data_IF_050037261168
#
_entry.id   IF_050037261168
#
_cell.length_a   1.000
_cell.length_b   1.000
_cell.length_c   1.000
_cell.angle_alpha   90.00
_cell.angle_beta   90.00
_cell.angle_gamma   90.00
#
_symmetry.space_group_name_H-M   'P 1'
#
loop_
_entity.id
_entity.type
_entity.pdbx_description
1 polymer ?
#
# COMPACT_ATOMS: atom_id res chain seq x y z
N UNK A 1 2.05 4.96 5.20
CA UNK A 1 2.99 4.14 4.37
C UNK A 1 4.10 3.73 5.38
N UNK A 2 4.66 2.53 5.28
CA UNK A 2 5.42 1.96 6.38
C UNK A 2 6.66 1.03 4.96
N UNK A 3 7.63 1.58 4.69
CA UNK A 3 8.85 1.06 4.14
C UNK A 3 9.91 0.42 4.91
N UNK A 4 10.08 -0.98 4.24
CA UNK A 4 11.01 -1.98 4.86
C UNK A 4 12.42 -1.75 3.97
N UNK A 5 13.13 -1.15 5.15
CA UNK A 5 14.71 -1.09 3.72
C UNK A 5 16.07 -1.74 4.48
N UNK A 6 15.35 -3.13 4.42
CA UNK A 6 16.31 -4.24 4.75
C UNK A 6 16.85 -4.72 3.43
N UNK A 7 16.39 -4.33 2.51
CA UNK A 7 16.04 -4.55 0.81
C UNK A 7 16.69 -4.41 0.08
N UNK A 8 16.84 -2.78 0.44
CA UNK A 8 16.82 -1.28 -0.51
C UNK A 8 17.78 -0.58 -0.45
N UNK A 9 18.19 0.11 -1.07
CA UNK A 9 19.34 0.90 -0.60
C UNK A 9 18.72 2.57 -0.52
N UNK A 10 19.55 2.87 0.15
CA UNK A 10 19.04 4.70 0.89
C UNK A 10 18.76 5.33 -0.31
N UNK A 11 19.19 5.22 -1.62
CA UNK A 11 18.73 6.28 -2.13
C UNK A 11 17.15 5.75 -3.09
N UNK A 12 17.06 4.62 -3.07
CA UNK A 12 15.35 3.86 -3.17
C UNK A 12 14.42 4.55 -2.14
N UNK A 13 14.87 4.09 -1.08
CA UNK A 13 14.37 5.12 0.20
C UNK A 13 13.68 6.45 0.16
N UNK A 14 14.99 7.21 -0.22
CA UNK A 14 15.10 8.51 -0.12
C UNK A 14 14.04 8.62 -1.17
N UNK A 15 14.21 8.11 -2.88
CA UNK A 15 12.96 8.35 -3.84
C UNK A 15 11.67 8.09 -3.13
N UNK A 16 11.40 6.98 -2.46
CA UNK A 16 9.95 6.46 -2.79
C UNK A 16 9.39 7.33 -1.22
N UNK A 17 10.32 7.81 -0.68
CA UNK A 17 9.75 8.61 1.11
C UNK A 17 8.86 9.98 0.18
N UNK A 18 10.39 10.46 -0.96
CA UNK A 18 10.07 11.77 -1.53
C UNK A 18 8.18 11.97 -2.04
N UNK A 19 8.50 11.07 -2.95
CA UNK A 19 7.30 10.70 -3.97
C UNK A 19 5.68 10.89 -3.22
N UNK A 20 5.75 9.62 -1.45
CA UNK A 20 4.70 9.60 -1.12
C UNK A 20 4.54 10.73 -0.45
N UNK A 21 5.34 11.38 0.25
CA UNK A 21 5.39 12.67 0.64
C UNK A 21 4.64 13.87 0.04
N UNK A 22 5.27 13.87 -0.92
CA UNK A 22 4.18 14.94 -1.85
C UNK A 22 3.14 14.88 -2.66
N UNK A 23 2.56 13.63 -2.29
CA UNK A 23 1.40 13.51 -2.15
C UNK A 23 0.41 13.22 -0.91
N UNK A 24 1.02 13.53 -0.11
CA UNK A 24 0.42 14.11 1.08
C UNK A 24 0.28 12.72 2.14
N UNK A 25 1.39 11.70 1.51
CA UNK A 25 0.91 10.50 2.70
C UNK A 25 1.95 10.53 3.77
N UNK A 26 2.01 9.84 5.02
CA UNK A 26 3.03 10.05 6.23
C UNK A 26 3.66 8.56 6.05
N UNK A 27 5.00 8.88 5.87
CA UNK A 27 5.96 8.21 5.71
C UNK A 27 6.77 7.44 6.47
N UNK A 28 6.98 6.19 7.16
CA UNK A 28 7.36 5.60 8.11
C UNK A 28 8.79 4.78 7.55
N UNK A 29 9.87 4.83 7.34
CA UNK A 29 11.07 3.61 7.25
C UNK A 29 11.07 2.64 8.24
N UNK A 30 10.97 1.62 8.31
CA UNK A 30 11.20 0.27 9.36
C UNK A 30 11.97 -0.13 8.76
N UNK A 31 13.18 -0.80 9.73
CA UNK A 31 14.04 -2.19 9.29
C UNK A 31 13.52 -3.24 10.78
N UNK A 32 13.49 -4.18 10.41
CA UNK A 32 13.06 -5.12 11.95
C UNK A 32 15.21 -5.50 12.36
N UNK A 33 16.03 -6.01 11.54
CA UNK A 33 17.62 -6.51 11.75
C UNK A 33 17.72 -5.23 12.62
N UNK A 34 17.83 -4.04 12.19
CA UNK A 34 18.71 -2.44 12.94
C UNK A 34 17.49 -2.15 14.16
N UNK A 35 16.38 -2.22 14.14
CA UNK A 35 15.15 -1.49 15.26
C UNK A 35 15.05 -0.19 14.70
N UNK A 36 15.18 -0.17 13.42
CA UNK A 36 15.11 1.36 13.09
C UNK A 36 13.37 1.79 12.95
N UNK A 37 12.90 3.02 13.35
CA UNK A 37 11.80 3.45 13.10
C UNK A 37 10.40 2.29 13.64
N UNK A 38 11.19 1.06 14.79
CA UNK A 38 10.06 0.42 15.51
C UNK A 38 9.27 0.98 16.79
N UNK A 39 9.76 2.18 17.74
CA UNK A 39 8.94 2.75 18.25
C UNK A 39 7.62 3.78 17.52
N UNK A 40 8.67 4.41 16.80
CA UNK A 40 7.59 4.94 16.18
C UNK A 40 5.85 4.57 15.19
N UNK A 41 6.73 3.16 14.99
CA UNK A 41 5.65 1.97 14.55
C UNK A 41 4.82 2.05 15.72
N UNK A 42 5.43 1.52 16.79
CA UNK A 42 4.74 1.28 17.72
C UNK A 42 3.56 2.24 18.15
N UNK A 43 4.05 3.79 18.56
CA UNK A 43 3.03 4.17 18.54
C UNK A 43 1.81 4.63 17.36
N UNK A 44 1.91 5.00 16.49
CA UNK A 44 1.23 4.81 15.23
C UNK A 44 0.11 3.66 15.61
N UNK A 45 0.49 2.72 15.87
CA UNK A 45 -0.19 1.56 16.01
C UNK A 45 -0.73 1.67 17.50
N UNK A 46 -0.56 2.64 18.70
CA UNK A 46 -1.22 2.84 20.21
C UNK A 46 -2.67 2.73 19.85
N UNK A 47 -3.55 2.79 20.26
CA UNK A 47 -4.56 3.47 20.72
C UNK A 47 -5.29 3.40 19.37
N UNK A 48 -5.01 2.88 17.91
CA UNK A 48 -5.73 2.68 16.33
C UNK A 48 -6.12 1.58 16.36
N UNK A 49 -6.86 1.04 15.25
CA UNK A 49 -7.47 -0.05 14.71
C UNK A 49 -6.86 0.03 13.25
N UNK A 50 -5.39 -0.62 13.18
CA UNK A 50 -4.77 -0.74 11.88
C UNK A 50 -5.26 -1.91 11.45
N UNK A 51 -5.28 -2.02 9.79
CA UNK A 51 -4.98 -3.02 8.97
C UNK A 51 -3.65 -2.95 7.87
N UNK A 52 -2.94 -4.52 8.14
CA UNK A 52 -1.47 -4.24 7.44
C UNK A 52 -2.08 -5.02 6.05
N UNK A 53 -1.84 -4.26 4.95
CA UNK A 53 -1.85 -4.20 3.84
C UNK A 53 -0.42 -4.63 3.14
N UNK A 54 -0.43 -5.46 1.80
CA UNK A 54 1.04 -5.89 1.32
C UNK A 54 1.05 -7.20 0.91
N UNK A 55 1.79 -7.19 0.02
CA UNK A 55 2.11 -8.83 -0.87
C UNK A 55 2.82 -9.87 0.36
N UNK A 56 2.56 -11.00 0.02
CA UNK A 56 2.83 -12.19 1.22
C UNK A 56 4.66 -11.97 1.03
N UNK A 57 4.90 -12.78 1.96
CA UNK A 57 6.67 -12.39 2.19
C UNK A 57 7.35 -11.32 2.35
N UNK A 58 6.22 -9.75 2.50
CA UNK A 58 6.90 -8.73 2.54
C UNK A 58 7.55 -8.02 3.84
N UNK A 59 6.71 -9.02 4.91
CA UNK A 59 7.32 -8.78 6.01
C UNK A 59 6.83 -8.52 7.38
N UNK A 60 4.86 -8.21 7.01
CA UNK A 60 4.08 -7.69 8.10
C UNK A 60 4.29 -8.53 9.11
N UNK A 61 4.12 -9.95 9.33
CA UNK A 61 4.07 -10.71 10.45
C UNK A 61 5.64 -10.23 11.02
N UNK A 62 6.56 -10.40 10.63
CA UNK A 62 7.91 -10.09 11.25
C UNK A 62 7.74 -8.91 11.93
N UNK A 63 7.81 -7.65 11.03
CA UNK A 63 7.52 -6.70 11.98
C UNK A 63 6.46 -6.13 12.94
N UNK A 64 5.33 -7.46 12.99
CA UNK A 64 4.49 -7.15 14.28
C UNK A 64 5.14 -8.23 15.44
N UNK A 65 5.75 -9.13 15.29
CA UNK A 65 6.69 -10.18 16.36
C UNK A 65 7.88 -9.19 16.87
N UNK A 66 8.53 -8.24 16.15
CA UNK A 66 8.93 -7.64 16.39
C UNK A 66 8.98 -6.72 17.26
N UNK A 67 8.01 -5.83 17.14
CA UNK A 67 7.06 -4.73 17.84
C UNK A 67 6.80 -5.56 19.45
N UNK A 68 6.23 -6.81 19.54
CA UNK A 68 5.48 -7.81 20.07
C UNK A 68 6.03 -9.42 20.68
N UNK A 69 7.46 -8.99 20.98
CA UNK A 69 7.74 -10.42 21.20
C UNK A 69 7.13 -11.55 21.59
N UNK A 70 6.49 -11.37 22.95
CA UNK A 70 5.72 -12.82 23.96
C UNK A 70 4.35 -12.28 23.42
N UNK A 71 3.99 -11.71 22.04
CA UNK A 71 2.67 -11.91 21.61
C UNK A 71 2.37 -12.95 21.06
N UNK A 72 1.77 -13.98 21.45
CA UNK A 72 1.15 -15.41 21.25
C UNK A 72 0.55 -15.99 20.17
N UNK A 73 -0.15 -14.68 19.34
CA UNK A 73 -0.32 -14.64 18.36
C UNK A 73 0.10 -15.15 16.81
N UNK A 74 -0.40 -16.20 16.07
CA UNK A 74 0.62 -16.48 15.33
C UNK A 74 -0.64 -15.68 13.95
N UNK A 75 0.08 -14.98 13.84
CA UNK A 75 -0.33 -13.82 12.29
C UNK A 75 0.64 -13.99 11.64
N UNK A 76 0.28 -15.00 10.59
CA UNK A 76 0.53 -15.33 9.47
C UNK A 76 0.83 -16.82 9.16
N UNK A 77 0.71 -17.72 10.33
CA UNK A 77 0.31 -19.42 10.29
C UNK A 77 -1.29 -19.54 8.99
N UNK A 78 -1.85 -18.35 8.76
CA UNK A 78 -3.27 -18.43 8.05
C UNK A 78 -3.12 -18.75 6.98
N UNK A 79 -1.73 -17.79 6.25
CA UNK A 79 -1.25 -17.62 4.80
C UNK A 79 -0.40 -19.08 4.62
N UNK A 80 0.22 -19.46 5.48
CA UNK A 80 1.15 -21.17 4.85
C UNK A 80 -0.30 -22.57 4.79
N UNK A 81 -1.21 -22.47 5.27
CA UNK A 81 -1.96 -23.51 5.15
C UNK A 81 -3.53 -23.64 3.91
N UNK A 82 -2.68 -22.95 3.11
CA UNK A 82 -3.53 -23.14 1.83
C UNK A 82 -2.92 -24.59 0.84
N UNK A 83 -2.79 -25.69 1.95
CA UNK A 83 -2.83 -26.97 0.96
C UNK A 83 -3.95 -27.37 0.93
N UNK A 84 -4.67 -27.51 -0.83
CA UNK A 84 -5.64 -28.36 -0.89
C UNK A 84 -6.78 -28.51 0.05
N UNK A 85 -8.19 -27.87 0.06
CA UNK A 85 -9.14 -28.50 0.71
C UNK A 85 -9.84 -28.27 1.67
N UNK A 86 -11.10 -27.66 1.77
CA UNK A 86 -12.81 -27.42 2.31
C UNK A 86 -12.36 -25.54 3.17
N UNK A 87 -13.23 -25.51 2.60
CA UNK A 87 -14.02 -24.32 3.17
C UNK A 87 -13.78 -23.46 4.40
N UNK A 88 -12.87 -22.82 3.40
CA UNK A 88 -12.12 -21.05 4.53
C UNK A 88 -13.15 -20.27 4.69
N UNK A 89 -13.57 -20.69 6.32
CA UNK A 89 -14.17 -19.29 6.62
C UNK A 89 -13.17 -18.06 6.31
N UNK A 90 -13.52 -16.95 5.41
CA UNK A 90 -12.98 -15.93 5.29
C UNK A 90 -13.39 -15.05 6.28
N UNK A 91 -12.96 -15.08 7.60
CA UNK A 91 -13.80 -14.15 8.45
C UNK A 91 -12.13 -13.24 8.97
N UNK A 92 -12.14 -11.86 8.52
CA UNK A 92 -11.32 -10.59 8.90
C UNK A 92 -11.26 -11.28 10.41
N UNK A 93 -10.17 -11.42 11.20
CA UNK A 93 -10.07 -11.52 12.56
C UNK A 93 -9.66 -10.22 13.45
N UNK A 94 -9.77 -10.21 14.57
CA UNK A 94 -9.09 -8.64 14.65
C UNK A 94 -8.67 -8.87 16.28
N UNK A 95 -6.91 -8.65 16.31
CA UNK A 95 -6.09 -8.69 17.39
C UNK A 95 -5.93 -7.81 18.43
N UNK A 96 -6.25 -7.88 19.72
CA UNK A 96 -6.26 -6.50 20.52
C UNK A 96 -4.27 -6.49 20.87
N UNK A 97 -3.68 -5.52 20.43
CA UNK A 97 -2.67 -5.12 20.67
C UNK A 97 -1.91 -5.12 22.22
N UNK A 98 -0.96 -5.18 22.59
CA UNK A 98 -0.90 -5.22 24.19
C UNK A 98 -0.65 -3.93 24.82
N UNK A 99 0.01 -2.77 23.98
CA UNK A 99 -0.13 -1.62 23.97
C UNK A 99 -1.19 -0.71 23.82
N UNK A 100 -2.58 -1.66 23.52
CA UNK A 100 -3.87 -0.80 23.56
C UNK A 100 -4.21 -0.69 21.77
N UNK A 101 -5.36 -0.53 21.19
CA UNK A 101 -5.54 -0.71 19.64
C UNK A 101 -5.74 -2.28 19.07
N UNK A 102 -5.98 -2.42 17.76
CA UNK A 102 -6.21 -3.14 17.08
C UNK A 102 -5.40 -3.39 15.86
N UNK A 103 -5.20 -4.64 15.71
CA UNK A 103 -4.82 -5.29 14.40
C UNK A 103 -6.17 -5.70 13.87
N UNK A 104 -5.86 -5.72 12.81
CA UNK A 104 -7.24 -6.33 11.73
C UNK A 104 -6.30 -7.56 10.49
N UNK A 105 -6.20 -8.16 11.06
CA UNK A 105 -5.66 -9.76 10.08
C UNK A 105 -6.83 -9.77 8.99
N UNK A 106 -6.89 -9.65 7.93
CA UNK A 106 -7.72 -10.29 6.49
C UNK A 106 -7.05 -10.98 5.96
N UNK A 107 -7.27 -12.34 6.44
CA UNK A 107 -7.00 -13.51 5.30
C UNK A 107 -7.60 -13.17 3.89
N UNK A 108 -6.40 -13.03 2.74
CA UNK A 108 -7.06 -12.97 1.48
C UNK A 108 -6.94 -11.68 1.07
N UNK A 109 -6.68 -10.42 1.95
CA UNK A 109 -5.79 -9.45 1.47
C UNK A 109 -4.90 -9.42 0.29
N UNK A 110 -4.20 -10.73 0.06
CA UNK A 110 -2.80 -11.04 -0.90
C UNK A 110 -3.25 -10.34 -2.04
N UNK A 111 -4.02 -9.53 -2.81
CA UNK A 111 -4.12 -9.08 -3.87
C UNK A 111 -5.15 -8.10 -3.52
N UNK A 112 -4.99 -7.19 -3.21
CA UNK A 112 -6.57 -6.01 -2.95
C UNK A 112 -6.96 -5.68 -4.34
N UNK A 113 -7.35 -6.46 -4.63
CA UNK A 113 -8.34 -5.91 -6.20
C UNK A 113 -9.44 -4.87 -5.59
N UNK A 114 -9.07 -3.13 -5.72
CA UNK A 114 -9.75 -2.47 -5.50
C UNK A 114 -11.32 -2.79 -6.32
N UNK A 115 -12.43 -2.58 -5.31
CA UNK A 115 -13.58 -2.80 -6.05
C UNK A 115 -13.78 -1.39 -7.08
N UNK A 116 -12.68 -0.79 -7.85
CA UNK A 116 -13.24 0.37 -8.59
C UNK A 116 -13.35 0.28 -10.04
N UNK A 117 -13.85 1.00 -10.78
CA UNK A 117 -14.49 0.87 -12.37
C UNK A 117 -13.07 1.10 -12.47
N UNK A 118 -12.28 0.68 -14.01
CA UNK A 118 -11.94 1.69 -15.15
C UNK A 118 -12.28 3.08 -15.12
N UNK A 119 -13.31 3.40 -15.11
CA UNK A 119 -13.88 4.90 -15.30
C UNK A 119 -13.77 5.70 -14.24
N UNK A 120 -13.56 4.94 -13.05
CA UNK A 120 -13.12 5.79 -11.30
C UNK A 120 -12.04 6.04 -11.09
N UNK A 121 -10.83 5.13 -11.41
CA UNK A 121 -9.43 4.86 -11.25
C UNK A 121 -9.00 6.00 -11.48
N UNK A 122 -9.03 7.07 -12.59
CA UNK A 122 -8.58 8.40 -11.96
C UNK A 122 -8.46 9.39 -11.23
N UNK A 123 -9.81 9.08 -10.65
CA UNK A 123 -10.19 9.87 -9.05
C UNK A 123 -9.38 9.20 -8.11
N UNK A 124 -8.58 8.00 -7.97
CA UNK A 124 -7.86 8.13 -7.09
C UNK A 124 -6.41 7.83 -7.48
N UNK A 125 -6.41 8.64 -8.07
CA UNK A 125 -4.78 9.24 -8.28
C UNK A 125 -4.61 10.81 -7.42
N UNK A 126 -4.12 10.74 -6.38
CA UNK A 126 -4.18 12.35 -5.97
C UNK A 126 -3.97 13.43 -6.74
N UNK A 127 -2.59 13.05 -7.77
CA UNK A 127 -1.79 13.72 -8.43
C UNK A 127 -2.53 14.08 -10.05
N UNK A 128 -3.56 13.13 -9.99
CA UNK A 128 -4.36 13.41 -11.09
C UNK A 128 -5.69 14.24 -10.87
N UNK A 129 -5.22 14.37 -9.97
CA UNK A 129 -6.63 15.23 -9.38
C UNK A 129 -6.89 17.15 -9.65
N UNK A 130 -5.79 17.34 -9.80
CA UNK A 130 -5.78 18.59 -10.77
C UNK A 130 -5.83 18.97 -12.46
N UNK A 131 -5.94 17.49 -13.09
CA UNK A 131 -5.64 17.75 -14.61
C UNK A 131 -7.03 17.19 -14.73
N UNK A 132 -7.69 16.39 -14.13
CA UNK A 132 -9.40 15.74 -14.15
C UNK A 132 -9.93 16.62 -15.00
N UNK A 133 -10.81 16.23 -16.00
CA UNK A 133 -11.77 16.99 -16.55
C UNK A 133 -11.44 18.45 -17.49
N UNK A 134 -10.40 17.97 -17.95
CA UNK A 134 -9.23 19.07 -18.63
C UNK A 134 -8.54 18.46 -19.92
N UNK A 135 -9.06 17.34 -19.63
CA UNK A 135 -8.48 16.43 -21.41
C UNK A 135 -9.62 16.82 -22.70
N UNK A 136 -8.73 17.03 -24.00
CA UNK A 136 -10.14 16.97 -25.21
C UNK A 136 -11.44 16.40 -24.84
N UNK A 137 -11.26 14.89 -24.81
CA UNK A 137 -12.25 14.07 -24.74
C UNK A 137 -12.66 13.84 -22.94
N UNK A 138 -14.35 13.28 -23.86
CA UNK A 138 -15.23 12.74 -22.34
C UNK A 138 -15.08 11.70 -21.86
N UNK A 139 -14.80 10.93 -21.04
CA UNK A 139 -13.81 9.92 -20.86
C UNK A 139 -12.39 9.55 -21.25
N UNK A 140 -12.26 10.30 -21.56
CA UNK A 140 -10.70 9.99 -21.23
C UNK A 140 -10.09 8.80 -20.63
N UNK A 141 -9.51 7.92 -20.87
CA UNK A 141 -8.65 6.82 -20.63
C UNK A 141 -7.13 7.05 -19.86
N UNK A 142 -7.12 8.21 -20.48
CA UNK A 142 -5.45 8.66 -20.35
C UNK A 142 -4.38 7.91 -20.80
N UNK A 143 -4.90 7.04 -21.48
CA UNK A 143 -3.43 6.09 -22.19
C UNK A 143 -3.11 6.52 -23.82
N UNK A 144 -4.19 6.41 -24.94
CA UNK A 144 -3.61 6.68 -25.65
C UNK A 144 -4.37 8.03 -26.24
N UNK A 145 -5.49 8.35 -25.75
CA UNK A 145 -5.76 10.12 -26.71
C UNK A 145 -4.89 10.75 -26.68
N UNK A 146 -5.32 11.20 -27.46
CA UNK A 146 -4.37 12.61 -28.44
C UNK A 146 -4.61 14.11 -26.75
N UNK A 147 -3.83 14.99 -27.00
CA UNK A 147 -4.58 16.04 -26.05
C UNK A 147 -4.96 15.79 -24.54
N UNK A 148 -4.54 14.80 -24.48
CA UNK A 148 -4.71 14.70 -22.89
C UNK A 148 -4.29 15.12 -21.91
N UNK A 149 -5.03 16.21 -20.65
CA UNK A 149 -4.55 16.37 -19.97
C UNK A 149 -3.15 15.74 -18.65
N UNK A 150 -3.42 14.71 -18.21
CA UNK A 150 -2.43 13.43 -17.52
C UNK A 150 -1.31 13.44 -18.14
N UNK A 151 -1.54 13.29 -19.71
CA UNK A 151 -0.14 12.35 -20.47
C UNK A 151 0.78 13.86 -20.44
N UNK A 152 -0.19 15.13 -20.70
CA UNK A 152 1.41 16.22 -20.84
C UNK A 152 1.49 16.87 -19.18
N UNK A 153 0.63 16.41 -18.29
CA UNK A 153 1.78 16.52 -17.00
C UNK A 153 2.81 15.94 -16.39
N UNK A 154 2.49 14.30 -17.25
CA UNK A 154 3.52 13.57 -17.41
C UNK A 154 4.62 13.91 -18.17
N UNK A 155 4.68 14.01 -19.29
CA UNK A 155 5.58 14.84 -19.95
C UNK A 155 5.85 16.08 -19.58
N UNK A 156 5.59 16.43 -18.84
CA UNK A 156 6.32 17.63 -17.96
C UNK A 156 6.41 17.69 -16.75
N UNK A 157 6.84 16.23 -16.07
CA UNK A 157 7.46 15.85 -15.36
C UNK A 157 6.89 16.17 -13.71
N UNK A 158 5.44 16.79 -13.93
CA UNK A 158 4.30 16.83 -12.79
C UNK A 158 3.42 15.81 -12.63
N UNK A 159 2.97 14.19 -12.82
CA UNK A 159 3.14 13.34 -12.84
C UNK A 159 4.32 12.28 -12.99
N UNK A 160 5.05 11.79 -12.06
CA UNK A 160 6.07 11.02 -11.70
C UNK A 160 6.03 9.79 -13.29
N UNK A 161 6.83 9.10 -13.90
CA UNK A 161 6.53 7.79 -14.45
C UNK A 161 6.12 6.88 -13.81
N UNK A 162 6.13 6.37 -12.55
CA UNK A 162 6.61 5.66 -11.68
C UNK A 162 4.94 5.40 -11.12
N UNK A 163 4.49 6.53 -10.93
CA UNK A 163 2.70 6.63 -10.49
C UNK A 163 2.15 6.35 -12.00
N UNK A 164 2.57 7.25 -12.76
CA UNK A 164 1.72 6.92 -13.93
C UNK A 164 1.46 5.70 -14.34
N UNK A 165 2.88 4.90 -15.01
CA UNK A 165 3.18 3.51 -15.03
C UNK A 165 2.02 2.46 -13.97
N UNK A 166 1.92 2.75 -12.64
CA UNK A 166 1.12 2.08 -11.66
C UNK A 166 -0.07 2.60 -12.07
N UNK A 167 -0.39 3.46 -12.30
CA UNK A 167 -1.89 3.76 -13.23
C UNK A 167 -2.29 3.03 -14.00
N UNK A 168 -1.48 3.04 -15.34
CA UNK A 168 -1.54 1.67 -16.31
C UNK A 168 -1.68 0.12 -16.30
N UNK A 169 -0.78 0.08 -15.17
CA UNK A 169 -0.97 -1.44 -14.97
C UNK A 169 -2.09 -1.93 -14.04
N UNK A 170 -2.29 -1.11 -13.50
CA UNK A 170 -3.83 -0.91 -12.54
C UNK A 170 -5.01 -1.18 -13.18
N UNK A 171 -4.70 -0.23 -14.73
CA UNK A 171 -6.09 0.13 -14.95
C UNK A 171 -5.98 -1.65 -16.35
N UNK A 172 -5.24 -2.29 -16.69
CA UNK A 172 -4.71 -2.97 -17.37
C UNK A 172 -5.46 -4.38 -16.93
N UNK A 173 -5.34 -4.20 -15.41
CA UNK A 173 -5.82 -5.62 -14.11
C UNK A 173 -7.35 -5.69 -14.14
N UNK A 174 -7.98 -4.65 -13.77
CA UNK A 174 -9.37 -4.18 -13.82
C UNK A 174 -10.17 -4.99 -15.21
#
# INVERSE_FOLDING_TARGET
>A
MCIRDSLSTEEEITSIKNLYLSLGYNILVTSVPDSRGMDSLRELLHHHTSILCGHSGVGKSSLIKALYPNWKINIGDVSSKSGKGRHITRMAEMYRLPSGGFIVDTPGIREFQPTVTPDELDTHFVEFMPYLGKCRFKGCTHRHEPQCAIKEAYASDKITEKRYKSYLSIYESL
#
